data_IF_504433875213
#
_entry.id   IF_504433875213
#
_cell.length_a   1.000
_cell.length_b   1.000
_cell.length_c   1.000
_cell.angle_alpha   90.00
_cell.angle_beta   90.00
_cell.angle_gamma   90.00
#
_symmetry.space_group_name_H-M   'P 1'
#
loop_
_entity.id
_entity.type
_entity.pdbx_description
1 polymer ?
#
# COMPACT_ATOMS: atom_id res chain seq x y z
N UNK A 1 -38.74 3.51 -16.68
CA UNK A 1 -38.44 4.19 -15.50
C UNK A 1 -36.81 3.62 -15.48
N UNK A 2 -35.81 4.79 -15.68
CA UNK A 2 -34.71 4.90 -15.74
C UNK A 2 -34.35 6.25 -14.82
N UNK A 3 -34.71 6.25 -13.23
CA UNK A 3 -33.79 7.76 -13.19
C UNK A 3 -32.24 7.67 -12.16
N UNK A 4 -31.78 8.32 -13.37
CA UNK A 4 -30.04 8.21 -13.04
C UNK A 4 -29.82 8.98 -11.37
N UNK A 5 -29.02 7.94 -11.02
CA UNK A 5 -28.13 8.81 -9.67
C UNK A 5 -27.54 9.89 -10.08
N UNK A 6 -27.37 11.27 -10.42
CA UNK A 6 -26.03 11.79 -10.71
C UNK A 6 -25.15 12.24 -9.94
N UNK A 7 -24.12 11.92 -9.82
CA UNK A 7 -22.92 12.07 -9.06
C UNK A 7 -22.06 12.78 -9.76
N UNK A 8 -22.33 14.14 -9.92
CA UNK A 8 -21.13 15.50 -10.53
C UNK A 8 -20.08 15.34 -9.32
N UNK A 9 -19.07 14.45 -10.20
CA UNK A 9 -17.91 14.18 -9.52
C UNK A 9 -16.37 15.21 -9.84
N UNK A 10 -16.95 16.66 -9.39
CA UNK A 10 -15.51 17.32 -10.02
C UNK A 10 -14.30 17.50 -9.52
N UNK A 11 -13.71 17.90 -10.30
CA UNK A 11 -11.97 17.22 -10.67
C UNK A 11 -11.24 17.75 -9.66
N UNK A 12 -11.29 17.76 -8.20
CA UNK A 12 -10.16 17.99 -6.98
C UNK A 12 -11.25 17.81 -5.64
N UNK A 13 -10.40 16.34 -5.29
CA UNK A 13 -11.34 16.02 -4.42
C UNK A 13 -9.51 15.37 -3.47
N UNK A 14 -9.22 16.91 -2.77
CA UNK A 14 -8.52 16.94 -1.87
C UNK A 14 -8.81 16.01 -0.85
N UNK A 15 -8.26 15.06 -0.67
CA UNK A 15 -8.17 13.81 0.32
C UNK A 15 -9.57 13.87 1.29
N UNK A 16 -10.01 12.63 0.33
CA UNK A 16 -11.24 12.24 0.79
C UNK A 16 -10.61 10.93 1.20
N UNK A 17 -10.01 10.52 2.77
CA UNK A 17 -9.19 9.59 3.52
C UNK A 17 -10.49 8.49 4.02
N UNK A 18 -11.27 8.43 3.51
CA UNK A 18 -11.88 7.57 3.63
C UNK A 18 -12.40 6.27 3.14
N UNK A 19 -12.12 5.16 4.03
CA UNK A 19 -11.78 3.60 3.06
C UNK A 19 -10.85 3.28 1.91
N UNK A 20 -9.65 3.75 3.20
CA UNK A 20 -8.01 3.68 2.50
C UNK A 20 -7.53 1.84 2.89
N UNK A 21 -8.77 1.21 3.77
CA UNK A 21 -7.86 -0.11 3.90
C UNK A 21 -9.37 -0.77 3.68
N UNK A 22 -9.49 -1.85 3.07
CA UNK A 22 -9.98 -3.05 3.11
C UNK A 22 -10.03 -4.42 3.54
N UNK A 23 -10.86 -5.13 3.83
CA UNK A 23 -11.02 -6.47 4.25
C UNK A 23 -10.91 -7.42 2.39
N UNK A 24 -9.48 -7.83 2.34
CA UNK A 24 -9.93 -8.56 1.37
C UNK A 24 -9.80 -10.58 1.54
N UNK A 25 -11.03 -10.92 1.95
CA UNK A 25 -11.50 -12.71 2.47
C UNK A 25 -10.55 -12.62 3.33
N UNK A 26 -10.42 -12.05 4.69
CA UNK A 26 -9.72 -11.93 5.90
C UNK A 26 -8.86 -11.27 6.23
N UNK A 27 -8.22 -10.96 5.05
CA UNK A 27 -6.79 -9.92 5.20
C UNK A 27 -6.70 -8.59 4.80
N UNK A 28 -6.48 -7.44 5.69
CA UNK A 28 -6.29 -6.38 6.04
C UNK A 28 -5.43 -5.74 4.23
N UNK A 29 -5.83 -4.76 3.41
CA UNK A 29 -5.33 -4.31 2.62
C UNK A 29 -5.41 -2.70 2.84
N UNK A 30 -4.71 -1.92 2.23
CA UNK A 30 -4.28 -0.73 1.30
C UNK A 30 -4.41 -0.75 0.19
N UNK A 31 -5.70 0.59 -0.06
CA UNK A 31 -6.29 0.42 -1.26
C UNK A 31 -4.99 2.06 -1.74
N UNK A 32 -4.30 2.09 -2.73
CA UNK A 32 -3.40 2.70 -3.21
C UNK A 32 -4.28 3.22 -4.36
N UNK A 33 -4.18 4.50 -4.39
CA UNK A 33 -4.96 5.39 -5.74
C UNK A 33 -3.94 6.23 -6.54
N UNK A 34 -4.26 5.91 -7.83
CA UNK A 34 -3.47 6.88 -8.98
C UNK A 34 -4.28 8.21 -8.86
N UNK A 35 -3.74 9.06 -9.48
CA UNK A 35 -4.29 10.74 -9.52
C UNK A 35 -5.50 10.61 -10.40
N UNK A 36 -6.11 10.07 -10.94
CA UNK A 36 -7.39 10.03 -11.31
C UNK A 36 -8.27 9.05 -10.79
N UNK A 37 -8.37 8.70 -9.37
CA UNK A 37 -8.99 8.28 -8.47
C UNK A 37 -9.25 6.49 -8.88
N UNK A 38 -8.13 6.04 -9.44
CA UNK A 38 -8.74 4.75 -9.99
C UNK A 38 -7.97 3.75 -8.71
N UNK A 39 -8.53 2.83 -8.62
CA UNK A 39 -7.28 1.91 -7.32
C UNK A 39 -5.98 1.73 -8.14
N UNK A 40 -4.71 1.69 -8.57
CA UNK A 40 -3.32 1.42 -8.20
C UNK A 40 -2.93 0.32 -8.04
N UNK A 41 -3.46 -0.19 -6.63
CA UNK A 41 -2.78 -1.49 -6.09
C UNK A 41 -3.14 -1.59 -4.70
N UNK A 42 -3.43 -2.80 -4.24
CA UNK A 42 -3.59 -3.20 -3.05
C UNK A 42 -2.04 -3.18 -2.55
N UNK A 43 -2.20 -2.88 -0.93
CA UNK A 43 -0.97 -3.79 -0.10
C UNK A 43 -1.38 -4.26 1.22
N UNK A 44 -0.69 -5.00 1.31
CA UNK A 44 -0.68 -5.81 2.43
C UNK A 44 -0.54 -5.07 3.53
N UNK A 45 -1.97 -5.28 4.70
CA UNK A 45 -1.21 -4.36 6.10
C UNK A 45 -0.08 -5.56 7.05
N UNK A 46 1.30 -5.10 6.83
CA UNK A 46 2.19 -6.63 7.40
C UNK A 46 2.08 -6.40 9.09
N UNK A 47 1.39 -7.68 9.60
CA UNK A 47 1.54 -7.65 11.48
C UNK A 47 3.30 -7.39 11.23
N UNK A 48 3.28 -6.67 12.90
CA UNK A 48 4.41 -6.86 13.57
C UNK A 48 5.75 -7.47 13.51
N UNK A 49 5.12 -8.91 13.79
CA UNK A 49 5.61 -9.76 14.19
C UNK A 49 6.50 -10.92 12.93
N UNK A 50 5.72 -10.31 11.54
CA UNK A 50 6.06 -10.50 10.06
C UNK A 50 7.57 -9.86 9.75
N UNK A 51 7.09 -8.67 10.23
CA UNK A 51 8.50 -7.57 9.30
C UNK A 51 9.96 -7.82 8.89
N UNK A 52 10.47 -8.71 10.12
CA UNK A 52 11.69 -9.18 10.18
C UNK A 52 11.75 -10.31 9.29
N UNK A 53 10.92 -10.88 9.40
CA UNK A 53 11.00 -12.31 8.55
C UNK A 53 10.87 -11.66 6.94
N UNK A 54 9.64 -10.84 6.48
CA UNK A 54 9.73 -10.20 5.48
C UNK A 54 10.90 -9.44 4.87
N UNK A 55 11.76 -8.70 5.85
CA UNK A 55 12.89 -7.44 5.15
C UNK A 55 13.95 -8.51 4.67
N UNK A 56 14.23 -9.79 6.26
CA UNK A 56 15.31 -10.66 5.57
C UNK A 56 14.73 -11.43 4.16
N UNK A 57 13.64 -11.95 3.91
CA UNK A 57 14.02 -12.43 2.71
C UNK A 57 13.78 -11.31 1.68
N UNK A 58 13.82 -10.52 1.67
CA UNK A 58 14.14 -9.24 0.64
C UNK A 58 15.54 -8.86 -0.13
N UNK A 59 16.04 -9.08 1.21
CA UNK A 59 17.36 -8.43 1.51
C UNK A 59 18.33 -9.70 1.54
N UNK A 60 18.19 -10.46 1.54
CA UNK A 60 18.87 -12.25 1.46
C UNK A 60 18.90 -12.63 0.26
N UNK A 61 17.57 -12.37 -0.51
CA UNK A 61 17.66 -13.12 -1.93
C UNK A 61 18.20 -12.38 -2.99
N UNK A 62 18.16 -11.18 -2.78
CA UNK A 62 18.89 -10.08 -4.17
C UNK A 62 20.40 -9.80 -3.70
N UNK A 63 20.89 -9.66 -2.84
CA UNK A 63 21.84 -9.20 -2.67
C UNK A 63 22.81 -8.06 -2.74
N UNK A 64 23.02 -7.12 -1.68
CA UNK A 64 23.84 -5.63 -1.39
C UNK A 64 22.60 -4.86 -1.74
N UNK A 65 21.19 -4.95 -2.20
CA UNK A 65 20.40 -4.06 -2.55
C UNK A 65 19.81 -2.78 -1.85
N UNK A 66 20.29 -1.94 -2.23
CA UNK A 66 20.36 -0.45 -1.32
C UNK A 66 18.67 -0.79 -1.12
N UNK A 67 18.77 0.18 0.02
CA UNK A 67 17.52 0.79 0.70
C UNK A 67 16.18 1.07 -0.63
N UNK A 68 16.73 2.07 -1.33
CA UNK A 68 15.70 2.21 -2.12
C UNK A 68 14.95 0.69 -3.04
N UNK A 69 15.83 -0.20 -3.26
CA UNK A 69 15.07 -1.39 -3.90
C UNK A 69 14.35 -2.21 -3.44
N UNK A 70 14.91 -2.03 -2.39
CA UNK A 70 14.22 -2.90 -0.91
C UNK A 70 12.79 -2.46 -0.51
N UNK A 71 12.53 -1.10 -0.79
CA UNK A 71 11.25 0.06 -0.64
C UNK A 71 10.36 -0.63 -1.63
N UNK A 72 11.38 -0.30 -2.99
CA UNK A 72 10.63 -0.82 -4.14
C UNK A 72 9.82 -2.30 -4.13
N UNK A 73 10.43 -3.22 -3.91
CA UNK A 73 10.23 -5.04 -3.48
C UNK A 73 8.77 -4.89 -2.59
N UNK A 74 8.83 -4.04 -1.54
CA UNK A 74 8.23 -3.72 -0.32
C UNK A 74 6.64 -3.34 -0.90
N UNK A 75 7.00 -1.95 -1.55
CA UNK A 75 5.81 -1.22 -1.67
C UNK A 75 4.97 -1.72 -2.72
N UNK A 76 5.55 -2.86 -3.64
CA UNK A 76 4.48 -3.74 -4.20
C UNK A 76 3.57 -4.44 -3.51
N UNK A 77 4.00 -4.57 -2.68
CA UNK A 77 3.33 -6.00 -2.04
C UNK A 77 2.70 -5.60 -0.60
N UNK A 78 3.66 -4.69 0.13
CA UNK A 78 3.02 -4.85 1.61
C UNK A 78 3.25 -3.18 1.96
N UNK A 79 2.29 -2.97 3.29
CA UNK A 79 3.03 -1.75 3.78
C UNK A 79 2.80 -1.82 5.74
N UNK A 80 3.38 -1.21 6.15
CA UNK A 80 3.15 -0.68 7.49
C UNK A 80 3.35 0.68 8.03
N UNK A 81 3.03 1.30 9.01
CA UNK A 81 3.25 2.56 9.70
C UNK A 81 4.81 2.65 9.82
N UNK A 82 6.14 3.64 9.50
CA UNK A 82 7.30 3.79 9.68
C UNK A 82 8.20 2.91 8.55
N UNK A 83 7.34 2.09 7.50
CA UNK A 83 8.13 1.05 6.78
C UNK A 83 9.61 1.88 6.51
N UNK A 84 9.36 3.28 5.76
CA UNK A 84 10.84 3.79 4.96
C UNK A 84 12.05 4.23 5.98
N UNK A 85 11.22 4.34 6.93
CA UNK A 85 12.57 4.58 8.27
C UNK A 85 13.15 3.27 8.54
N UNK A 86 12.26 1.93 9.05
CA UNK A 86 12.37 0.97 9.37
C UNK A 86 13.55 0.51 8.29
N UNK A 87 13.33 0.77 7.25
CA UNK A 87 14.42 -0.25 6.64
C UNK A 87 15.18 0.46 5.79
N UNK A 88 15.41 2.06 6.08
CA UNK A 88 17.22 2.77 5.91
C UNK A 88 17.64 2.48 7.37
N UNK A 89 17.14 2.11 8.42
CA UNK A 89 17.99 1.87 9.64
C UNK A 89 18.36 0.68 9.77
N UNK A 90 17.93 -0.91 8.74
CA UNK A 90 18.06 -1.95 9.28
C UNK A 90 19.65 -2.41 8.28
#
# INVERSE_FOLDING_TARGET
MRSGNSYLRLPWCCSNNGDRLVDQNGVLCRRIFRPDGAVATFQLLLPAVLKNEVLTGVHQEHGHQGVERTLELLRARCYWPGMSSEVADW
#
